data_IF_823033670792
#
_entry.id   IF_823033670792
#
_cell.length_a   1.000
_cell.length_b   1.000
_cell.length_c   1.000
_cell.angle_alpha   90.00
_cell.angle_beta   90.00
_cell.angle_gamma   90.00
#
_symmetry.space_group_name_H-M   'P 1'
#
loop_
_entity.id
_entity.type
_entity.pdbx_description
1 polymer ?
#
# COMPACT_ATOMS: atom_id res chain seq x y z
N UNK A 1 12.25 14.10 27.29
CA UNK A 1 13.32 13.14 26.59
C UNK A 1 12.09 12.78 25.38
N UNK A 2 13.09 13.68 24.41
CA UNK A 2 12.11 12.83 22.45
C UNK A 2 12.89 11.65 22.74
N UNK A 3 11.54 11.02 22.50
CA UNK A 3 12.30 9.60 22.20
C UNK A 3 12.96 9.47 20.62
N UNK A 4 14.13 8.27 20.52
CA UNK A 4 14.74 8.65 19.68
C UNK A 4 14.12 7.34 18.40
N UNK A 5 13.21 7.77 17.40
CA UNK A 5 12.78 7.05 16.27
C UNK A 5 14.40 6.68 15.28
N UNK A 6 14.11 5.17 14.99
CA UNK A 6 15.15 4.92 14.20
C UNK A 6 14.17 4.47 12.59
N UNK A 7 14.26 5.30 11.66
CA UNK A 7 13.42 4.66 10.42
C UNK A 7 13.75 3.65 9.73
N UNK A 8 13.12 3.16 9.27
CA UNK A 8 13.88 1.72 8.53
C UNK A 8 12.95 1.72 7.28
N UNK A 9 13.85 1.91 6.04
CA UNK A 9 13.24 1.39 4.70
C UNK A 9 12.64 0.23 4.76
N UNK A 10 11.08 -0.03 3.88
CA UNK A 10 10.52 -1.09 3.74
C UNK A 10 10.03 -1.06 2.38
N UNK A 11 9.30 -2.22 2.03
CA UNK A 11 8.15 -2.11 0.42
C UNK A 11 7.41 -3.03 1.24
N UNK A 12 5.95 -3.20 0.47
CA UNK A 12 4.93 -3.87 0.13
C UNK A 12 4.78 -5.02 0.36
N UNK A 13 6.34 -5.93 0.15
CA UNK A 13 6.76 -7.38 0.45
C UNK A 13 7.15 -7.55 1.83
N UNK A 14 8.00 -6.62 2.62
CA UNK A 14 8.81 -7.10 3.14
C UNK A 14 8.29 -6.41 4.79
N UNK A 15 7.31 -5.51 4.97
CA UNK A 15 6.76 -4.72 6.07
C UNK A 15 6.61 -5.62 7.17
N UNK A 16 6.04 -7.03 6.76
CA UNK A 16 5.25 -7.67 7.34
C UNK A 16 6.76 -8.78 7.75
N UNK A 17 7.17 -9.33 7.15
CA UNK A 17 8.35 -10.15 7.22
C UNK A 17 8.91 -9.60 8.79
N UNK A 18 9.26 -8.02 8.15
CA UNK A 18 10.43 -7.42 8.95
C UNK A 18 9.79 -7.66 10.29
N UNK A 19 8.15 -6.74 10.89
CA UNK A 19 8.08 -7.32 12.26
C UNK A 19 7.68 -8.27 12.39
N UNK A 20 7.31 -9.52 11.91
CA UNK A 20 7.46 -10.86 12.24
C UNK A 20 8.73 -11.03 12.68
N UNK A 21 9.79 -11.13 12.28
CA UNK A 21 11.26 -11.04 12.78
C UNK A 21 11.86 -10.26 13.89
N UNK A 22 10.77 -9.62 14.31
CA UNK A 22 11.39 -8.16 14.68
C UNK A 22 12.25 -7.56 14.54
N UNK A 23 12.64 -7.27 13.39
CA UNK A 23 13.55 -6.68 12.83
C UNK A 23 12.98 -4.53 12.99
N UNK A 24 11.54 -4.69 12.84
CA UNK A 24 10.78 -3.27 13.02
C UNK A 24 9.90 -3.41 14.62
N UNK A 25 9.45 -2.32 14.77
CA UNK A 25 8.34 -2.35 16.16
C UNK A 25 6.62 -2.23 15.65
N UNK A 26 7.09 -1.46 14.64
CA UNK A 26 6.07 -0.81 13.96
C UNK A 26 6.09 -0.39 12.43
N UNK A 27 5.12 -0.33 11.82
CA UNK A 27 4.84 0.05 10.26
C UNK A 27 3.98 1.15 10.37
N UNK A 28 4.56 2.08 9.60
CA UNK A 28 3.83 3.76 9.46
C UNK A 28 3.84 3.71 8.12
N UNK A 29 3.94 2.98 6.97
CA UNK A 29 3.91 2.99 5.81
C UNK A 29 2.85 2.06 4.73
N UNK A 30 1.88 2.85 4.51
CA UNK A 30 0.80 2.76 3.70
C UNK A 30 0.47 1.14 3.97
N UNK A 31 -0.45 0.81 4.78
CA UNK A 31 -0.69 -0.56 4.66
C UNK A 31 -1.89 -0.64 5.12
N UNK A 32 -3.07 -1.45 4.08
CA UNK A 32 -4.67 -1.50 3.90
C UNK A 32 -4.47 -2.75 4.87
N UNK A 33 -5.56 -2.59 5.98
CA UNK A 33 -6.44 -3.62 6.69
C UNK A 33 -6.84 -4.28 6.22
N UNK A 34 -6.60 -5.22 6.15
CA UNK A 34 -7.36 -6.92 4.98
C UNK A 34 -7.46 -7.57 6.27
N UNK A 35 -8.89 -8.73 6.11
CA UNK A 35 -8.74 -9.89 6.84
C UNK A 35 -7.59 -10.71 6.62
N UNK A 36 -7.13 -11.15 6.06
CA UNK A 36 -6.01 -12.20 5.59
C UNK A 36 -4.67 -11.41 6.20
N UNK A 37 -4.35 -10.08 6.50
CA UNK A 37 -3.06 -9.80 7.02
C UNK A 37 -3.52 -9.67 8.54
N UNK A 38 -4.69 -9.31 9.15
CA UNK A 38 -4.86 -9.14 10.62
C UNK A 38 -5.21 -10.63 11.12
N UNK A 39 -5.05 -11.95 10.24
CA UNK A 39 -4.27 -13.24 10.80
C UNK A 39 -3.33 -13.34 11.20
N UNK A 40 -1.88 -12.21 10.98
CA UNK A 40 -0.74 -12.28 11.04
C UNK A 40 -0.05 -11.00 11.74
N UNK A 41 -0.99 -10.06 11.47
CA UNK A 41 -0.36 -8.82 12.47
C UNK A 41 -1.69 -8.37 13.15
N UNK A 42 -0.82 -7.28 14.09
CA UNK A 42 -2.29 -6.47 14.41
C UNK A 42 -2.32 -5.45 14.09
N UNK A 43 -3.49 -4.74 13.82
CA UNK A 43 -3.56 -3.36 13.34
C UNK A 43 -3.80 -2.28 14.43
N UNK A 44 -2.97 -1.21 14.66
CA UNK A 44 -4.04 -0.11 15.34
C UNK A 44 -5.21 0.21 15.26
N UNK A 45 -5.72 1.75 15.19
CA UNK A 45 -7.47 2.70 14.84
C UNK A 45 -6.77 2.49 13.43
N UNK A 46 -7.43 2.76 12.58
CA UNK A 46 -7.25 3.53 10.98
C UNK A 46 -6.49 5.07 11.00
N UNK A 47 -5.86 5.44 10.27
CA UNK A 47 -5.60 6.40 10.74
C UNK A 47 -5.59 7.21 9.33
N UNK A 48 -6.32 6.44 8.51
CA UNK A 48 -5.98 7.13 7.32
C UNK A 48 -7.35 6.08 6.17
N UNK A 49 -8.20 6.88 5.16
CA UNK A 49 -8.94 5.66 4.14
C UNK A 49 -8.51 6.02 3.26
N UNK A 50 -8.03 4.60 2.77
CA UNK A 50 -7.15 4.42 1.42
C UNK A 50 -8.21 3.98 0.19
N UNK A 51 -8.63 4.69 -1.05
CA UNK A 51 -8.94 4.56 -2.23
C UNK A 51 -8.25 4.13 -3.20
N UNK A 52 -8.33 3.21 -4.47
CA UNK A 52 -7.61 2.97 -5.73
C UNK A 52 -8.07 3.65 -6.56
N UNK A 53 -7.15 4.49 -7.42
CA UNK A 53 -8.18 5.59 -8.67
C UNK A 53 -6.95 5.24 -9.46
N UNK A 54 -7.11 5.23 -10.66
CA UNK A 54 -6.37 5.46 -12.15
C UNK A 54 -5.58 6.69 -12.52
N UNK A 55 -4.15 6.92 -12.29
CA UNK A 55 -3.39 7.91 -12.74
C UNK A 55 -3.59 8.24 -14.27
N UNK A 56 -3.80 8.94 -14.83
CA UNK A 56 -3.51 9.18 -16.35
C UNK A 56 -2.90 10.70 -16.81
N UNK A 57 -2.59 10.90 -17.96
CA UNK A 57 -2.38 11.93 -18.55
C UNK A 57 -3.69 13.06 -18.64
N UNK A 58 -3.10 14.36 -18.50
CA UNK A 58 -4.37 15.37 -18.58
C UNK A 58 -5.06 15.31 -20.40
N UNK A 59 -4.73 15.05 -21.29
CA UNK A 59 -5.42 14.69 -22.30
C UNK A 59 -5.82 13.04 -22.71
N UNK A 60 -5.74 12.20 -21.65
CA UNK A 60 -6.50 11.12 -21.99
C UNK A 60 -8.09 10.57 -22.17
N UNK A 61 -8.21 9.60 -22.63
CA UNK A 61 -9.81 9.22 -22.67
C UNK A 61 -10.36 8.33 -21.69
N UNK A 62 -9.28 8.23 -20.86
CA UNK A 62 -9.60 6.85 -19.93
C UNK A 62 -10.13 7.92 -18.90
N UNK A 63 -11.57 7.14 -18.59
CA UNK A 63 -12.78 7.81 -17.50
C UNK A 63 -13.07 6.81 -16.70
N UNK A 64 -12.65 5.53 -16.75
CA UNK A 64 -13.02 4.76 -15.46
C UNK A 64 -12.70 3.39 -16.01
N UNK A 65 -12.72 2.29 -15.19
CA UNK A 65 -11.94 0.84 -15.27
C UNK A 65 -12.36 0.13 -16.63
N UNK A 66 -13.45 0.19 -17.25
CA UNK A 66 -14.02 -0.68 -18.09
C UNK A 66 -12.62 0.17 -19.24
N UNK A 67 -12.70 1.76 -19.52
CA UNK A 67 -11.91 2.14 -20.89
C UNK A 67 -10.81 0.94 -21.29
N UNK A 68 -10.18 0.27 -19.80
CA UNK A 68 -9.04 0.15 -19.79
C UNK A 68 -9.00 -1.45 -20.28
N UNK A 69 -10.47 -2.25 -20.86
CA UNK A 69 -10.67 -3.43 -21.74
C UNK A 69 -10.53 -2.97 -23.11
N UNK A 70 -9.99 -2.44 -23.95
CA UNK A 70 -9.94 -2.09 -25.07
C UNK A 70 -8.64 -3.19 -25.49
N UNK A 71 -8.77 -3.43 -26.64
CA UNK A 71 -7.41 -4.13 -27.33
C UNK A 71 -6.51 -2.98 -27.71
N UNK A 72 -5.05 -3.26 -27.51
CA UNK A 72 -3.75 -2.57 -27.08
C UNK A 72 -3.40 -1.47 -25.80
N UNK A 73 -4.14 -1.55 -24.53
CA UNK A 73 -4.32 -0.93 -23.83
C UNK A 73 -3.34 -1.29 -23.04
N UNK A 74 -2.39 -0.81 -22.61
CA UNK A 74 -1.19 -0.90 -21.85
C UNK A 74 -1.09 -0.42 -20.32
N UNK A 75 -1.15 -1.07 -19.20
CA UNK A 75 -1.42 -0.81 -17.27
C UNK A 75 -0.45 -0.62 -16.87
N UNK A 76 0.34 0.13 -16.58
CA UNK A 76 1.24 -0.07 -15.04
C UNK A 76 0.46 -0.66 -14.15
N UNK A 77 0.59 -1.48 -13.66
CA UNK A 77 0.20 -1.92 -12.24
C UNK A 77 1.04 -1.68 -11.06
N UNK A 78 0.87 -0.88 -9.99
CA UNK A 78 1.75 -0.53 -8.90
C UNK A 78 1.31 -1.65 -7.61
N UNK A 79 2.06 -2.54 -7.45
CA UNK A 79 1.43 -3.11 -6.08
C UNK A 79 1.86 -3.02 -5.03
N UNK A 80 1.48 -2.23 -3.69
CA UNK A 80 1.88 -1.78 -2.51
C UNK A 80 1.24 -2.82 -1.60
#
# INVERSE_FOLDING_TARGET
PISKVKLVQTTAKTKIPLLKNQNIDAVIAAMTITPERRKIVEFSQPYFAAGQSLLVPENSTVKNVHDLNKKGMVVLAVKG
#
